data_IF_128455560370
#
_entry.id   IF_128455560370
#
_cell.length_a   1.000
_cell.length_b   1.000
_cell.length_c   1.000
_cell.angle_alpha   90.00
_cell.angle_beta   90.00
_cell.angle_gamma   90.00
#
_symmetry.space_group_name_H-M   'P 1'
#
loop_
_entity.id
_entity.type
_entity.pdbx_description
1 polymer ?
#
# COMPACT_ATOMS: atom_id res chain seq x y z
N UNK A 1 -2.22 -4.05 4.20
CA UNK A 1 -2.21 -3.49 2.50
C UNK A 1 -3.66 -2.82 2.65
N UNK A 2 -3.50 -1.50 1.56
CA UNK A 2 -4.47 -0.74 1.15
C UNK A 2 -4.66 -0.14 -0.08
N UNK A 3 -5.51 -1.05 -1.01
CA UNK A 3 -5.55 -1.55 -2.33
C UNK A 3 -4.76 -2.13 -3.00
N UNK A 4 -4.05 -2.13 -3.97
CA UNK A 4 -3.32 -3.26 -4.80
C UNK A 4 -4.05 -4.57 -5.27
N UNK A 5 -5.14 -4.25 -5.72
CA UNK A 5 -5.88 -5.82 -6.43
C UNK A 5 -5.07 -6.77 -7.02
N UNK A 6 -4.31 -6.45 -7.75
CA UNK A 6 -3.33 -7.52 -8.28
C UNK A 6 -2.42 -8.45 -6.94
N UNK A 7 -2.61 -8.54 -5.99
CA UNK A 7 -2.08 -9.12 -4.82
C UNK A 7 -0.75 -8.95 -4.64
N UNK A 8 0.14 -8.84 -5.56
CA UNK A 8 1.84 -8.58 -5.82
C UNK A 8 2.40 -8.25 -4.54
N UNK A 9 1.78 -7.49 -3.81
CA UNK A 9 2.23 -6.72 -2.28
C UNK A 9 1.58 -7.69 -1.31
N UNK A 10 1.02 -8.60 -1.51
CA UNK A 10 0.53 -9.85 -0.63
C UNK A 10 1.01 -10.89 -0.83
N UNK A 11 2.09 -11.33 -1.76
CA UNK A 11 2.49 -12.38 -2.08
C UNK A 11 3.84 -12.31 -2.03
N UNK A 12 4.64 -10.55 -2.02
CA UNK A 12 5.59 -10.79 -1.59
C UNK A 12 5.94 -10.63 0.02
N UNK A 13 4.60 -10.01 0.53
CA UNK A 13 4.65 -10.12 2.09
C UNK A 13 4.35 -12.01 2.72
N UNK A 14 3.98 -12.77 1.81
CA UNK A 14 4.17 -13.85 2.26
C UNK A 14 5.30 -15.13 2.14
N UNK A 15 6.16 -14.53 1.08
CA UNK A 15 7.42 -15.28 0.62
C UNK A 15 8.01 -14.16 1.60
N UNK A 16 7.69 -13.45 2.13
CA UNK A 16 8.74 -13.04 3.40
C UNK A 16 8.46 -13.29 5.14
N UNK A 17 7.66 -14.42 4.99
CA UNK A 17 7.30 -14.78 6.60
C UNK A 17 6.40 -13.91 6.96
N UNK A 18 5.51 -13.34 6.53
CA UNK A 18 4.73 -12.44 7.25
C UNK A 18 3.30 -13.18 8.28
N UNK A 19 3.41 -12.86 9.30
CA UNK A 19 2.40 -13.68 10.03
C UNK A 19 0.67 -13.95 9.94
N UNK A 20 0.55 -12.56 9.37
CA UNK A 20 -1.21 -12.53 8.38
C UNK A 20 -0.99 -10.71 7.88
N UNK A 21 -2.15 -10.70 7.45
CA UNK A 21 -2.00 -9.78 5.98
C UNK A 21 -3.59 -9.56 5.90
N UNK A 22 -3.93 -8.42 7.00
CA UNK A 22 -5.08 -7.78 6.57
C UNK A 22 -5.01 -6.95 4.98
N UNK A 23 -6.07 -6.86 3.92
CA UNK A 23 -5.87 -6.61 2.59
C UNK A 23 -7.49 -5.84 2.53
N UNK A 24 -7.23 -4.46 2.32
CA UNK A 24 -8.52 -3.70 2.30
C UNK A 24 -8.41 -3.20 0.72
N UNK A 25 -9.23 -3.74 0.01
CA UNK A 25 -9.93 -3.71 -1.62
C UNK A 25 -11.35 -3.06 -1.92
N UNK A 26 -11.18 -2.23 -2.13
CA UNK A 26 -12.38 -1.77 -2.91
C UNK A 26 -13.02 -2.44 -3.91
N UNK A 27 -12.62 -3.14 -4.91
CA UNK A 27 -13.20 -3.17 -5.94
C UNK A 27 -13.00 -4.85 -6.28
N UNK A 28 -13.59 -6.28 -5.62
CA UNK A 28 -13.61 -7.59 -5.82
C UNK A 28 -13.34 -7.94 -7.22
N UNK A 29 -14.27 -7.36 -7.89
CA UNK A 29 -14.15 -7.98 -9.99
C UNK A 29 -13.03 -7.57 -9.97
N UNK A 30 -11.78 -6.59 -9.82
CA UNK A 30 -10.54 -6.75 -10.40
C UNK A 30 -9.84 -7.71 -9.82
N UNK A 31 -9.74 -8.19 -8.22
CA UNK A 31 -9.26 -8.94 -7.88
C UNK A 31 -9.46 -10.26 -8.41
N UNK A 32 -10.56 -10.94 -8.57
CA UNK A 32 -11.24 -11.87 -9.19
C UNK A 32 -10.25 -11.96 -11.00
N UNK A 33 -10.36 -10.69 -11.48
CA UNK A 33 -9.72 -10.57 -12.44
C UNK A 33 -8.49 -11.13 -12.30
N UNK A 34 -7.82 -10.68 -11.85
CA UNK A 34 -6.47 -10.79 -11.14
C UNK A 34 -5.89 -12.29 -11.38
N UNK A 35 -7.37 -12.97 -10.45
CA UNK A 35 -6.96 -14.38 -10.05
C UNK A 35 -6.82 -15.38 -11.57
N UNK A 36 -8.08 -14.63 -12.44
CA UNK A 36 -8.37 -15.71 -13.73
C UNK A 36 -7.05 -15.45 -14.84
N UNK A 37 -6.51 -14.18 -14.69
CA UNK A 37 -5.34 -13.62 -16.00
C UNK A 37 -3.90 -13.70 -15.63
N UNK A 38 -4.10 -13.24 -14.01
CA UNK A 38 -2.73 -13.23 -13.16
C UNK A 38 -2.01 -14.39 -12.37
N UNK A 39 -2.44 -15.63 -13.03
CA UNK A 39 -2.54 -16.73 -11.48
C UNK A 39 -0.93 -17.08 -11.22
N UNK A 40 -0.17 -16.62 -11.83
CA UNK A 40 1.86 -16.50 -11.48
C UNK A 40 2.25 -15.48 -10.47
N UNK A 41 1.13 -14.51 -10.49
CA UNK A 41 0.83 -13.19 -9.41
C UNK A 41 0.36 -13.75 -7.91
N UNK A 42 -0.92 -14.08 -8.21
CA UNK A 42 -1.79 -13.88 -7.41
C UNK A 42 -2.47 -15.25 -6.45
N UNK A 43 -2.08 -16.30 -7.20
CA UNK A 43 -2.58 -17.98 -6.73
C UNK A 43 -1.79 -18.16 -5.37
N UNK A 44 -0.49 -17.55 -4.78
CA UNK A 44 -0.72 -17.56 -3.39
C UNK A 44 -1.64 -17.54 -2.60
N UNK A 45 -1.65 -15.91 -2.99
CA UNK A 45 -3.11 -15.11 -2.34
C UNK A 45 -4.31 -15.77 -2.01
N UNK A 46 -4.61 -16.06 -3.23
CA UNK A 46 -5.86 -16.64 -3.32
C UNK A 46 -5.93 -17.65 -2.57
N UNK A 47 -5.13 -18.74 -2.07
CA UNK A 47 -4.98 -20.06 -1.55
C UNK A 47 -4.32 -19.81 0.18
N UNK A 48 -3.83 -18.40 0.56
CA UNK A 48 -3.46 -18.37 1.92
C UNK A 48 -4.76 -18.27 2.93
N UNK A 49 -4.47 -18.85 4.24
CA UNK A 49 -4.78 -18.45 5.46
C UNK A 49 -4.56 -17.48 6.36
N UNK A 50 -3.05 -16.74 5.70
CA UNK A 50 -2.52 -15.71 6.10
C UNK A 50 -3.12 -14.94 5.83
N UNK A 51 -4.02 -14.35 4.61
CA UNK A 51 -4.04 -13.43 4.18
C UNK A 51 -5.94 -13.11 4.07
N UNK A 52 -6.70 -11.92 4.53
CA UNK A 52 -7.42 -11.97 5.26
C UNK A 52 -8.51 -10.43 4.55
N UNK A 53 -9.15 -10.65 3.22
CA UNK A 53 -9.61 -9.61 2.66
C UNK A 53 -10.75 -8.88 3.23
N UNK A 54 -10.73 -7.72 3.15
CA UNK A 54 -12.01 -7.11 3.50
C UNK A 54 -12.25 -5.64 2.18
N UNK A 55 -13.64 -5.98 1.90
CA UNK A 55 -14.30 -5.52 0.87
C UNK A 55 -14.64 -3.98 1.37
N UNK A 56 -14.23 -2.85 0.24
CA UNK A 56 -14.76 -2.00 0.47
C UNK A 56 -13.57 -0.53 0.45
N UNK A 57 -14.18 0.75 1.17
CA UNK A 57 -14.03 1.41 1.69
C UNK A 57 -12.59 1.10 2.92
N UNK A 58 -11.56 1.26 2.45
CA UNK A 58 -10.14 0.93 3.00
C UNK A 58 -10.46 2.08 4.24
N UNK A 59 -10.73 3.56 3.81
CA UNK A 59 -10.48 4.16 5.31
C UNK A 59 -11.41 4.53 6.05
N UNK A 60 -12.59 3.93 5.33
CA UNK A 60 -13.95 3.71 6.23
C UNK A 60 -13.73 2.65 7.57
N UNK A 61 -12.93 1.35 6.78
CA UNK A 61 -12.35 0.17 7.54
C UNK A 61 -11.84 0.38 8.36
N UNK A 62 -10.85 1.15 8.20
CA UNK A 62 -9.64 1.29 9.11
C UNK A 62 -10.36 1.94 10.93
N UNK A 63 -11.14 2.73 10.31
CA UNK A 63 -12.16 3.60 11.83
C UNK A 63 -12.23 2.74 12.85
N UNK A 64 -12.59 1.35 12.66
CA UNK A 64 -12.87 0.42 13.74
C UNK A 64 -11.62 -0.82 13.88
N UNK A 65 -10.22 -0.52 13.52
CA UNK A 65 -9.45 -1.11 13.43
C UNK A 65 -8.24 -0.19 14.66
N UNK A 66 -7.74 -1.35 15.85
CA UNK A 66 -7.64 -0.93 17.12
C UNK A 66 -6.12 -0.27 16.97
N UNK A 67 -6.06 0.63 17.77
CA UNK A 67 -4.48 1.24 17.98
C UNK A 67 -3.18 0.45 17.76
N UNK A 68 -2.04 0.87 17.28
CA UNK A 68 -0.72 0.43 17.28
C UNK A 68 -1.18 -1.20 16.64
N UNK A 69 -1.66 -1.30 15.97
CA UNK A 69 -2.20 -3.19 15.27
C UNK A 69 -1.17 -3.67 14.49
N UNK A 70 -0.94 -2.50 13.35
CA UNK A 70 0.04 -3.38 12.79
C UNK A 70 1.88 -2.42 12.49
N UNK A 71 2.32 -3.71 12.28
CA UNK A 71 4.52 -3.64 11.58
C UNK A 71 4.45 -2.89 10.69
N UNK A 72 3.52 -3.03 9.95
CA UNK A 72 3.85 -2.27 8.42
C UNK A 72 2.50 -1.65 7.93
N UNK A 73 2.14 -1.18 6.86
CA UNK A 73 1.04 -0.67 6.02
C UNK A 73 1.71 -0.29 4.83
N UNK A 74 0.77 -0.58 3.84
CA UNK A 74 1.55 -0.89 2.69
C UNK A 74 0.48 0.04 1.60
N UNK A 75 0.73 1.09 0.99
CA UNK A 75 -0.47 1.94 0.50
C UNK A 75 -0.24 1.75 -0.95
N UNK A 76 -0.97 0.78 -1.59
CA UNK A 76 -0.78 0.73 -2.90
C UNK A 76 -2.03 0.96 -4.10
N UNK A 77 -2.51 2.53 -4.33
CA UNK A 77 -3.80 3.16 -4.87
C UNK A 77 -3.21 3.27 -6.20
N UNK A 78 -3.82 4.02 -6.90
CA UNK A 78 -3.68 5.11 -8.11
C UNK A 78 -2.08 6.15 -7.47
N UNK A 79 -2.38 6.51 -8.71
CA UNK A 79 -0.43 7.59 -8.54
C UNK A 79 -1.22 8.78 -9.21
N UNK A 80 -2.43 9.33 -8.89
CA UNK A 80 -3.03 10.48 -9.20
C UNK A 80 -3.20 11.21 -7.96
N UNK A 81 -3.97 12.33 -8.23
CA UNK A 81 -3.90 13.59 -6.92
C UNK A 81 -4.95 13.50 -6.50
N UNK A 82 -6.40 12.44 -6.58
CA UNK A 82 -7.16 11.61 -5.94
C UNK A 82 -6.56 11.31 -4.64
N UNK A 83 -5.95 10.12 -5.14
CA UNK A 83 -5.64 8.91 -4.44
C UNK A 83 -4.27 9.92 -3.09
N UNK A 84 -3.29 10.96 -3.41
CA UNK A 84 -2.85 11.31 -3.15
C UNK A 84 -3.57 12.40 -1.58
N UNK A 85 -4.91 12.79 -2.00
CA UNK A 85 -5.71 13.58 -1.42
C UNK A 85 -6.42 13.32 -0.30
N UNK A 86 -6.84 11.77 -1.03
CA UNK A 86 -7.75 10.84 -0.03
C UNK A 86 -6.74 10.27 0.76
N UNK A 87 -5.30 9.66 1.04
CA UNK A 87 -4.18 9.32 1.94
C UNK A 87 -4.11 10.76 2.79
N UNK A 88 -4.08 11.68 2.07
CA UNK A 88 -3.97 13.04 3.08
C UNK A 88 -4.95 13.20 4.30
N UNK A 89 -6.08 13.20 3.71
CA UNK A 89 -7.28 13.39 4.67
C UNK A 89 -7.04 12.69 5.81
N UNK A 90 -6.79 10.86 5.16
CA UNK A 90 -6.89 9.61 6.29
C UNK A 90 -5.50 9.25 6.85
N UNK A 91 -4.82 10.00 6.99
CA UNK A 91 -3.52 10.09 7.36
C UNK A 91 -3.60 9.79 8.80
N UNK A 92 -3.73 10.50 9.53
CA UNK A 92 -4.53 10.37 11.15
C UNK A 92 -4.92 9.33 11.08
N UNK A 93 -5.48 8.52 10.45
CA UNK A 93 -6.15 6.87 10.69
C UNK A 93 -4.97 5.99 10.56
N UNK A 94 -4.10 5.81 9.48
CA UNK A 94 -2.76 5.42 9.55
C UNK A 94 -1.90 5.69 10.20
N UNK A 95 -1.49 6.28 10.66
CA UNK A 95 -0.83 6.53 11.68
C UNK A 95 -1.27 6.23 12.78
N UNK A 96 -2.75 5.88 13.60
CA UNK A 96 -3.01 5.27 14.78
C UNK A 96 -2.83 4.29 14.52
N UNK A 97 -3.41 3.30 13.78
CA UNK A 97 -3.29 1.72 13.73
C UNK A 97 -1.85 1.06 13.07
N UNK A 98 -0.63 1.68 13.13
CA UNK A 98 0.73 1.95 12.98
C UNK A 98 1.62 1.66 14.25
N UNK A 99 1.76 0.43 14.44
CA UNK A 99 2.69 0.92 15.93
C UNK A 99 3.50 1.61 15.81
N UNK A 100 4.31 1.93 17.24
CA UNK A 100 5.98 2.48 17.30
C UNK A 100 6.64 2.16 16.81
N UNK A 101 7.45 2.57 16.07
CA UNK A 101 8.64 1.66 14.91
C UNK A 101 8.27 1.08 13.83
N UNK A 102 7.08 0.85 13.24
CA UNK A 102 6.56 0.76 12.24
C UNK A 102 6.15 1.37 10.95
N UNK A 103 6.91 0.99 9.79
CA UNK A 103 6.75 1.22 8.75
C UNK A 103 5.38 1.58 7.95
N UNK A 104 5.51 2.55 7.64
CA UNK A 104 4.53 2.51 6.06
C UNK A 104 4.92 3.21 5.11
N UNK A 105 4.87 2.67 3.77
CA UNK A 105 5.09 2.63 2.70
C UNK A 105 4.18 2.59 1.29
N UNK A 106 4.22 3.58 0.72
CA UNK A 106 3.40 4.33 -0.40
C UNK A 106 4.14 4.17 -1.74
N UNK A 107 3.00 3.10 -2.53
CA UNK A 107 3.95 3.74 -4.17
C UNK A 107 3.07 4.60 -4.97
N UNK A 108 4.32 5.31 -5.62
CA UNK A 108 4.64 7.00 -5.45
C UNK A 108 4.46 7.40 -7.13
N UNK A 109 4.47 6.65 -7.82
CA UNK A 109 4.90 6.96 -9.23
C UNK A 109 6.18 6.96 -9.75
N UNK A 110 6.42 7.48 -10.91
CA UNK A 110 7.82 7.83 -11.25
C UNK A 110 8.01 9.07 -11.35
N UNK A 111 9.82 9.10 -10.11
CA UNK A 111 10.07 10.53 -10.23
C UNK A 111 10.72 11.27 -11.66
N UNK A 112 11.02 10.40 -12.42
CA UNK A 112 11.09 10.41 -14.37
C UNK A 112 9.70 11.29 -14.98
N UNK A 113 8.77 10.81 -14.55
CA UNK A 113 7.64 11.16 -15.50
C UNK A 113 6.76 12.22 -14.81
N UNK A 114 6.70 11.81 -13.28
CA UNK A 114 5.71 12.83 -12.48
C UNK A 114 6.74 13.04 -10.71
N UNK A 115 7.72 13.65 -10.94
CA UNK A 115 8.59 13.94 -9.78
C UNK A 115 7.40 14.76 -8.79
N UNK A 116 6.60 15.73 -9.68
CA UNK A 116 5.70 16.58 -8.31
C UNK A 116 5.05 16.25 -7.90
N UNK A 117 4.44 14.92 -8.38
CA UNK A 117 3.39 14.19 -7.97
C UNK A 117 4.44 12.50 -6.53
N UNK A 118 5.64 12.46 -7.06
CA UNK A 118 6.21 11.77 -6.11
C UNK A 118 6.65 12.85 -4.97
N UNK A 119 6.94 14.28 -5.01
CA UNK A 119 7.10 14.98 -3.87
C UNK A 119 5.62 15.42 -3.14
N UNK A 120 4.35 15.19 -4.11
CA UNK A 120 3.54 15.70 -3.30
C UNK A 120 3.19 14.78 -2.31
N UNK A 121 3.20 13.08 -2.35
CA UNK A 121 3.27 12.12 -1.73
C UNK A 121 4.48 12.08 -0.59
N UNK A 122 5.86 12.36 -0.88
CA UNK A 122 6.62 12.76 -0.19
C UNK A 122 6.27 13.89 1.18
N UNK A 123 5.91 14.68 0.75
CA UNK A 123 5.63 15.50 1.94
C UNK A 123 4.04 15.13 2.45
N UNK A 124 2.87 14.55 2.22
CA UNK A 124 2.05 13.66 2.71
C UNK A 124 2.51 13.19 3.84
N UNK A 125 3.20 11.95 3.63
CA UNK A 125 3.82 11.27 4.53
C UNK A 125 5.22 11.98 5.90
N UNK A 126 5.70 12.56 5.20
CA UNK A 126 6.93 13.76 5.91
C UNK A 126 5.69 14.40 6.78
N UNK A 127 5.15 15.08 6.77
CA UNK A 127 4.43 15.76 7.63
C UNK A 127 3.61 14.87 8.52
N UNK A 128 3.19 13.47 8.24
CA UNK A 128 2.57 12.89 9.12
C UNK A 128 3.67 11.77 10.59
N UNK A 129 5.03 11.48 9.26
CA UNK A 129 5.33 10.00 9.86
C UNK A 129 6.71 10.91 10.47
N UNK A 130 7.52 12.03 9.67
CA UNK A 130 8.97 12.74 9.69
C UNK A 130 9.52 12.08 8.44
N UNK A 131 10.77 11.84 8.63
CA UNK A 131 11.96 11.65 7.46
C UNK A 131 11.21 10.63 6.71
N UNK A 132 11.24 10.73 5.11
CA UNK A 132 10.71 9.59 4.23
C UNK A 132 11.65 9.42 3.19
N UNK A 133 12.14 8.14 3.16
CA UNK A 133 13.42 7.64 2.23
C UNK A 133 11.99 6.99 0.79
N UNK A 134 12.76 7.25 -0.04
CA UNK A 134 12.14 6.92 -1.27
C UNK A 134 13.10 6.47 -1.91
N UNK A 135 13.15 5.12 -2.36
CA UNK A 135 13.62 3.89 -3.14
C UNK A 135 12.41 3.58 -4.72
N UNK A 136 13.71 2.79 -5.60
CA UNK A 136 13.08 2.82 -6.60
C UNK A 136 13.40 2.21 -7.38
N UNK A 137 13.10 1.34 -8.38
CA UNK A 137 13.28 0.08 -9.48
C UNK A 137 12.59 0.41 -10.87
N UNK A 138 13.46 -0.06 -11.72
CA UNK A 138 12.76 -0.19 -13.25
C UNK A 138 12.13 -1.38 -13.06
N UNK A 139 10.75 -1.00 -13.65
CA UNK A 139 9.55 -1.81 -14.25
C UNK A 139 9.10 -1.75 -15.83
N UNK A 140 9.85 -2.65 -16.10
CA UNK A 140 9.79 -2.99 -17.67
C UNK A 140 8.52 -2.45 -18.30
N UNK A 141 7.56 -3.24 -17.73
CA UNK A 141 5.99 -2.81 -18.16
C UNK A 141 5.47 -1.30 -17.89
N UNK A 142 6.24 -0.10 -17.26
CA UNK A 142 5.93 1.16 -17.43
C UNK A 142 6.95 2.00 -18.03
N UNK A 143 7.98 1.26 -18.34
CA UNK A 143 9.24 1.51 -19.25
C UNK A 143 9.83 2.50 -18.18
N UNK A 144 10.12 2.89 -17.01
CA UNK A 144 10.43 3.82 -15.88
C UNK A 144 10.83 3.59 -14.95
N UNK A 145 11.88 4.29 -13.80
CA UNK A 145 11.65 3.85 -12.63
C UNK A 145 10.69 4.13 -11.70
N UNK A 146 9.82 2.85 -11.36
CA UNK A 146 9.11 3.02 -10.08
C UNK A 146 9.69 3.32 -8.67
N UNK A 147 8.84 4.24 -8.23
CA UNK A 147 9.07 4.82 -6.83
C UNK A 147 8.15 4.60 -5.66
N UNK A 148 8.72 3.96 -4.37
CA UNK A 148 7.76 3.65 -3.08
C UNK A 148 8.46 4.84 -2.15
N UNK A 149 7.87 5.63 -1.67
CA UNK A 149 8.06 5.85 -0.40
C UNK A 149 8.05 5.88 0.85
N UNK A 150 8.65 5.46 2.08
CA UNK A 150 8.41 4.79 3.22
C UNK A 150 9.18 5.87 4.10
N UNK A 151 8.27 5.95 5.23
CA UNK A 151 8.23 6.23 6.52
C UNK A 151 8.21 5.46 7.80
N UNK A 152 9.10 5.70 8.58
CA UNK A 152 8.68 4.92 10.38
C UNK A 152 8.25 5.90 11.23
N UNK A 153 7.39 5.45 11.95
CA UNK A 153 6.73 5.63 13.07
C UNK A 153 7.59 5.99 14.08
N UNK A 154 7.45 7.37 14.59
CA UNK A 154 8.66 7.33 15.66
C UNK A 154 7.46 7.20 17.68
#
# INVERSE_FOLDING_TARGET
MIGGGDGGVARECLENNTNYIDWYELDPEIVESCYRHLPKVCSKVKKSNTVKTFWGDAFESIKSVEDSKYDKIFVDLNDDQYCIDLARKNMKGLKRILKPGGVITAQVGSIDKKPKQVDNWCKVLGKSFGNVTVSGNHIPSFDCNWNFASSVMK
#
